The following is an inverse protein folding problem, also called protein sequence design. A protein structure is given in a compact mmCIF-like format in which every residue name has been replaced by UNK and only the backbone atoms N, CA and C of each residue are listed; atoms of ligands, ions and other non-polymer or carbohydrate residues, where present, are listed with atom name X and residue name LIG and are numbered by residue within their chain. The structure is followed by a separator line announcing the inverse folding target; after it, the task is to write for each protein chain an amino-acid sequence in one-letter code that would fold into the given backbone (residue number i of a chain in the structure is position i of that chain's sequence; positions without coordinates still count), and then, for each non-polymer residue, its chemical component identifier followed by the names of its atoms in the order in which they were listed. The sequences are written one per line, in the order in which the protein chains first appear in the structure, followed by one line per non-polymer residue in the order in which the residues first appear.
data_IF_511985752215
#
_entry.id   IF_511985752215
#
_cell.length_a   1.000
_cell.length_b   1.000
_cell.length_c   1.000
_cell.angle_alpha   90.00
_cell.angle_beta   90.00
_cell.angle_gamma   90.00
#
_symmetry.space_group_name_H-M   'P 1'
#
loop_
_entity.id
_entity.type
_entity.pdbx_description
1 polymer ?
#
# COMPACT_ATOMS: atom_id res chain seq x y z
N UNK A 1 -11.73 25.34 -7.58
CA UNK A 1 -11.30 26.42 -7.22
C UNK A 1 -10.01 26.08 -8.17
N UNK A 2 -9.51 26.56 -9.02
CA UNK A 2 -9.03 26.48 -10.33
C UNK A 2 -7.03 25.95 -10.34
N UNK A 3 -7.27 24.35 -11.37
CA UNK A 3 -6.23 23.63 -11.76
C UNK A 3 -4.89 24.45 -11.23
N UNK A 4 -3.98 24.34 -10.49
CA UNK A 4 -2.74 24.74 -10.25
C UNK A 4 -2.17 23.64 -11.39
N UNK A 5 -2.06 23.71 -12.71
CA UNK A 5 -0.76 23.67 -13.69
C UNK A 5 0.46 23.62 -12.95
N UNK A 6 0.98 22.12 -13.08
CA UNK A 6 2.41 22.36 -12.39
C UNK A 6 3.26 23.77 -12.65
N UNK A 7 4.27 23.94 -11.94
CA UNK A 7 4.87 25.47 -12.23
C UNK A 7 5.50 24.55 -13.08
N UNK A 8 6.75 24.87 -13.92
CA UNK A 8 7.49 24.39 -14.87
C UNK A 8 9.02 24.59 -14.01
N UNK A 9 9.82 24.03 -13.66
CA UNK A 9 11.08 24.01 -13.38
C UNK A 9 11.91 24.25 -14.22
N UNK A 10 12.19 26.33 -13.81
CA UNK A 10 12.96 26.76 -15.17
C UNK A 10 14.29 26.62 -14.55
N UNK A 11 14.31 26.83 -13.28
CA UNK A 11 16.31 26.73 -12.68
C UNK A 11 16.99 25.24 -13.55
N UNK A 12 16.12 24.20 -13.36
CA UNK A 12 16.58 23.15 -14.11
C UNK A 12 17.07 23.07 -15.60
N UNK A 13 15.90 23.71 -16.47
CA UNK A 13 16.20 23.67 -17.75
C UNK A 13 17.39 24.91 -18.33
N UNK A 14 17.70 25.97 -17.03
CA UNK A 14 18.44 26.83 -17.42
C UNK A 14 19.96 26.48 -16.79
N UNK A 15 19.84 25.76 -15.72
CA UNK A 15 21.04 25.41 -15.59
C UNK A 15 21.72 24.06 -16.77
N UNK A 16 20.74 23.74 -17.11
CA UNK A 16 20.91 22.29 -18.58
C UNK A 16 21.25 23.30 -19.84
N UNK A 17 21.10 24.47 -20.03
CA UNK A 17 21.38 24.87 -21.36
C UNK A 17 22.77 25.60 -21.30
N UNK A 18 22.71 26.23 -19.71
CA UNK A 18 24.32 26.66 -20.31
C UNK A 18 25.90 26.05 -19.58
N UNK A 19 25.31 24.79 -19.60
CA UNK A 19 26.35 23.61 -20.01
C UNK A 19 26.76 22.99 -21.06
N UNK A 20 27.44 23.26 -21.96
CA UNK A 20 28.42 22.59 -23.08
C UNK A 20 28.63 21.32 -23.41
N UNK A 21 27.73 20.70 -24.02
CA UNK A 21 28.36 18.98 -24.45
C UNK A 21 29.78 19.18 -25.00
N UNK A 22 30.92 18.25 -23.86
CA UNK A 22 32.16 18.11 -24.11
C UNK A 22 32.55 17.70 -25.90
N UNK A 23 31.49 17.25 -26.64
CA UNK A 23 31.85 16.67 -28.26
C UNK A 23 30.70 16.99 -29.32
N UNK A 24 29.86 18.29 -28.80
CA UNK A 24 28.35 18.50 -29.73
C UNK A 24 29.08 19.77 -30.97
N UNK A 25 28.54 19.06 -32.10
CA UNK A 25 29.01 19.87 -32.98
C UNK A 25 28.03 21.08 -33.03
N UNK A 26 28.82 22.33 -32.57
CA UNK A 26 28.15 23.50 -33.33
C UNK A 26 27.59 24.47 -31.68
N UNK A 27 28.37 24.40 -30.48
CA UNK A 27 27.92 25.38 -29.53
C UNK A 27 26.66 24.78 -29.37
N UNK A 28 25.39 24.29 -28.95
CA UNK A 28 24.64 24.19 -28.74
C UNK A 28 24.17 24.08 -27.60
N UNK A 29 23.90 24.08 -26.71
CA UNK A 29 23.46 23.93 -25.62
C UNK A 29 23.12 21.83 -25.03
N UNK A 30 23.57 21.76 -24.20
CA UNK A 30 23.61 20.10 -23.51
C UNK A 30 21.56 19.67 -23.60
N UNK A 31 21.62 18.64 -24.65
CA UNK A 31 20.60 18.31 -24.90
C UNK A 31 19.79 17.44 -23.48
N UNK A 32 18.81 16.99 -23.62
CA UNK A 32 18.09 16.06 -22.11
C UNK A 32 18.42 15.16 -22.45
N UNK A 33 19.14 14.38 -23.42
CA UNK A 33 19.78 12.83 -23.70
C UNK A 33 21.15 13.22 -22.92
N UNK A 34 21.61 13.97 -23.36
CA UNK A 34 23.25 14.19 -23.43
C UNK A 34 23.19 14.61 -21.82
N UNK A 35 22.04 15.37 -20.79
CA UNK A 35 22.12 14.99 -19.70
C UNK A 35 21.76 13.78 -18.98
N UNK A 36 20.78 13.59 -19.55
CA UNK A 36 20.38 11.99 -18.84
C UNK A 36 21.71 10.86 -18.90
N UNK A 37 22.96 11.30 -20.32
CA UNK A 37 23.46 10.01 -20.12
C UNK A 37 24.67 10.70 -19.12
N UNK A 38 24.71 11.96 -19.24
CA UNK A 38 26.10 12.39 -18.19
C UNK A 38 25.43 12.22 -16.66
N UNK A 39 24.35 11.92 -16.43
CA UNK A 39 24.19 11.69 -15.21
C UNK A 39 23.85 10.52 -14.91
N UNK A 40 24.05 9.35 -15.53
CA UNK A 40 23.84 8.01 -15.61
C UNK A 40 25.67 7.86 -15.41
N UNK A 41 26.03 8.50 -16.23
CA UNK A 41 27.94 8.54 -15.68
C UNK A 41 28.24 9.07 -14.61
N UNK A 42 27.80 10.00 -14.06
CA UNK A 42 28.16 10.69 -12.92
C UNK A 42 27.39 9.51 -11.67
N UNK A 43 26.26 8.99 -11.79
CA UNK A 43 25.90 8.13 -10.48
C UNK A 43 26.84 6.70 -10.99
N UNK A 44 27.14 6.29 -11.73
CA UNK A 44 28.13 5.37 -11.80
C UNK A 44 29.83 5.65 -10.94
N UNK A 45 30.05 7.10 -11.21
CA UNK A 45 30.91 7.36 -10.17
C UNK A 45 30.83 7.39 -9.16
N UNK A 46 30.02 8.03 -8.65
CA UNK A 46 29.11 8.22 -7.35
C UNK A 46 29.04 7.06 -6.49
N UNK A 47 28.39 6.14 -6.90
CA UNK A 47 28.24 5.00 -6.51
C UNK A 47 28.80 3.32 -7.22
N UNK A 48 29.43 3.29 -7.14
CA UNK A 48 30.57 2.07 -7.75
C UNK A 48 30.08 0.40 -7.44
N UNK A 49 30.16 0.58 -5.88
CA UNK A 49 29.72 -0.91 -5.47
C UNK A 49 28.48 -0.77 -4.78
N UNK A 50 27.20 0.12 -5.59
CA UNK A 50 25.64 -0.11 -5.56
C UNK A 50 25.32 -0.43 -7.32
N UNK A 51 24.41 -1.22 -6.76
CA UNK A 51 23.53 -1.14 -8.30
C UNK A 51 22.94 -0.08 -8.57
N UNK A 52 23.79 0.89 -9.18
CA UNK A 52 23.81 2.14 -9.17
C UNK A 52 23.00 2.51 -11.33
N UNK A 53 22.63 1.11 -11.49
CA UNK A 53 21.48 0.95 -12.70
C UNK A 53 19.95 0.77 -12.41
N UNK A 54 19.66 1.03 -11.13
CA UNK A 54 18.20 1.45 -10.62
C UNK A 54 18.25 2.75 -10.52
N UNK A 55 18.88 3.86 -10.41
CA UNK A 55 18.79 5.32 -10.50
C UNK A 55 18.99 5.69 -11.91
N UNK A 56 19.33 5.14 -12.92
CA UNK A 56 19.73 5.59 -14.11
C UNK A 56 18.07 6.44 -14.38
N UNK A 57 18.66 7.16 -15.80
CA UNK A 57 17.35 8.32 -15.52
C UNK A 57 17.48 8.40 -17.53
N UNK A 58 16.23 8.76 -18.27
CA UNK A 58 16.82 9.04 -19.64
C UNK A 58 15.96 10.61 -20.11
N UNK A 59 16.25 10.57 -21.14
CA UNK A 59 15.82 12.08 -22.04
C UNK A 59 14.38 12.55 -21.10
N UNK A 60 12.96 11.33 -20.86
CA UNK A 60 11.96 12.26 -20.81
C UNK A 60 11.52 12.12 -19.37
N UNK A 61 12.62 11.58 -18.47
CA UNK A 61 12.64 11.92 -16.80
C UNK A 61 13.34 13.31 -16.97
N UNK A 62 14.13 13.38 -17.71
CA UNK A 62 14.53 14.57 -17.72
C UNK A 62 13.45 15.93 -17.91
N UNK A 63 12.89 15.17 -18.96
CA UNK A 63 11.77 16.25 -19.57
C UNK A 63 10.83 16.47 -18.15
N UNK A 64 10.42 15.16 -17.59
CA UNK A 64 9.30 15.66 -16.40
C UNK A 64 10.00 16.39 -15.47
N UNK A 65 11.04 16.35 -14.75
CA UNK A 65 11.60 17.77 -14.02
C UNK A 65 11.64 19.10 -14.32
N UNK A 66 11.84 19.35 -15.95
CA UNK A 66 12.06 20.61 -16.21
C UNK A 66 10.55 20.99 -15.94
N UNK A 67 8.99 19.93 -16.48
CA UNK A 67 7.84 20.43 -16.61
C UNK A 67 7.82 20.58 -15.10
N UNK A 68 8.46 20.36 -13.89
CA UNK A 68 7.74 20.33 -12.76
C UNK A 68 6.99 19.43 -12.51
N UNK A 69 6.94 18.22 -13.29
CA UNK A 69 5.85 17.13 -12.92
C UNK A 69 6.49 16.37 -11.67
N UNK A 70 7.48 16.29 -11.90
CA UNK A 70 8.60 15.31 -10.61
C UNK A 70 9.38 16.79 -10.07
N UNK A 71 9.21 17.22 -8.75
CA UNK A 71 10.10 18.09 -7.92
C UNK A 71 10.93 17.98 -7.24
N UNK A 72 11.28 16.51 -6.50
CA UNK A 72 12.03 15.59 -5.73
C UNK A 72 12.34 14.15 -6.01
N UNK A 73 13.56 14.31 -6.73
CA UNK A 73 14.10 13.02 -7.09
C UNK A 73 14.78 12.38 -5.70
N UNK A 74 14.96 10.98 -5.99
CA UNK A 74 15.65 10.64 -4.58
C UNK A 74 17.26 11.30 -4.40
N UNK A 75 17.71 10.72 -3.33
CA UNK A 75 19.39 11.33 -3.10
C UNK A 75 20.08 11.10 -4.23
N UNK A 76 20.47 10.26 -4.21
CA UNK A 76 21.12 10.00 -5.30
C UNK A 76 20.91 10.30 -7.10
N UNK A 77 19.66 10.69 -7.48
CA UNK A 77 19.54 11.39 -8.16
C UNK A 77 19.77 13.00 -8.22
N UNK A 78 19.60 13.29 -7.19
CA UNK A 78 19.97 15.18 -6.69
C UNK A 78 21.37 15.15 -7.12
N UNK A 79 22.34 14.12 -5.91
CA UNK A 79 23.86 14.25 -5.74
C UNK A 79 24.35 14.40 -7.62
N UNK A 80 23.91 13.23 -7.87
CA UNK A 80 24.51 12.88 -9.64
C UNK A 80 23.92 14.76 -10.62
N UNK A 81 22.76 14.91 -10.31
CA UNK A 81 22.37 16.13 -11.03
C UNK A 81 23.26 17.31 -10.20
N UNK A 82 23.42 17.35 -9.07
CA UNK A 82 24.35 18.75 -8.66
C UNK A 82 25.86 18.81 -9.08
N UNK A 83 26.39 17.33 -9.33
CA UNK A 83 27.68 17.24 -9.84
C UNK A 83 28.02 17.59 -11.00
N UNK A 84 26.51 17.09 -12.12
CA UNK A 84 26.46 17.42 -13.56
C UNK A 84 26.58 18.47 -14.14
N UNK A 85 25.68 19.47 -12.80
CA UNK A 85 25.34 20.82 -14.00
C UNK A 85 26.21 21.73 -12.69
N UNK A 86 27.26 21.25 -11.98
CA UNK A 86 28.33 21.91 -11.41
C UNK A 86 27.57 22.84 -10.36
N UNK A 87 26.54 22.88 -9.49
CA UNK A 87 25.79 23.60 -8.52
C UNK A 87 26.23 22.54 -7.06
N UNK A 88 25.67 23.77 -5.55
CA UNK A 88 26.21 23.53 -4.64
C UNK A 88 25.48 22.44 -4.26
N UNK A 89 24.32 23.00 -4.16
CA UNK A 89 22.51 22.50 -3.69
C UNK A 89 21.46 22.60 -4.55
N UNK A 90 20.41 21.44 -4.18
CA UNK A 90 19.44 21.05 -4.98
C UNK A 90 18.21 22.43 -5.15
N UNK A 91 17.93 23.20 -4.45
CA UNK A 91 17.09 25.11 -4.26
C UNK A 91 18.12 25.13 -5.75
N UNK A 92 19.33 25.28 -6.06
CA UNK A 92 19.60 25.83 -7.20
C UNK A 92 19.57 25.41 -8.73
N UNK A 93 19.26 23.96 -8.52
CA UNK A 93 18.40 23.19 -9.13
C UNK A 93 16.40 23.55 -9.07
N UNK A 94 16.35 24.44 -8.49
CA UNK A 94 14.76 24.55 -7.75
C UNK A 94 13.81 22.96 -7.81
N UNK A 95 14.86 22.26 -7.09
CA UNK A 95 14.39 21.02 -6.11
C UNK A 95 14.28 21.39 -4.96
N UNK A 96 12.78 21.24 -4.24
CA UNK A 96 12.75 21.64 -3.13
C UNK A 96 11.62 20.39 -2.62
N UNK A 97 11.99 19.81 -1.13
CA UNK A 97 10.83 19.02 -0.62
C UNK A 97 9.93 19.86 -0.88
N UNK A 98 8.88 19.26 -0.76
CA UNK A 98 7.25 19.81 -0.83
C UNK A 98 6.88 19.70 0.87
N UNK A 99 7.04 21.11 1.22
CA UNK A 99 7.05 21.29 2.85
C UNK A 99 5.60 21.00 3.32
N UNK A 100 4.73 20.33 3.54
CA UNK A 100 3.69 19.75 3.80
C UNK A 100 3.39 18.60 3.88
N UNK A 101 3.98 17.73 3.97
CA UNK A 101 4.59 16.89 5.02
C UNK A 101 5.45 16.14 5.60
N UNK A 102 6.10 17.10 6.39
CA UNK A 102 7.23 16.24 7.40
C UNK A 102 6.82 16.61 8.84
N UNK A 103 6.20 17.31 8.92
CA UNK A 103 5.74 18.07 10.17
C UNK A 103 4.66 16.93 11.36
N UNK A 104 4.54 15.76 10.52
CA UNK A 104 4.10 14.77 11.41
C UNK A 104 4.92 13.60 11.28
N UNK A 105 6.28 13.41 11.01
CA UNK A 105 7.24 12.41 10.89
C UNK A 105 7.85 12.66 12.42
N UNK A 106 7.55 12.76 13.56
CA UNK A 106 8.00 12.60 14.98
C UNK A 106 7.33 12.34 16.19
N UNK A 107 6.02 12.40 16.19
CA UNK A 107 5.18 12.16 17.71
C UNK A 107 4.54 10.84 17.14
N UNK A 108 5.13 9.71 17.23
CA UNK A 108 4.03 8.89 17.56
C UNK A 108 3.50 9.15 19.00
N UNK A 109 2.15 9.25 19.30
CA UNK A 109 1.41 9.75 20.51
C UNK A 109 1.94 8.71 21.60
N UNK A 110 1.94 8.44 22.41
CA UNK A 110 2.56 7.80 23.82
C UNK A 110 1.39 7.57 24.40
N UNK A 111 0.48 7.45 23.74
CA UNK A 111 -0.71 7.12 24.39
C UNK A 111 -1.25 5.26 24.40
N UNK A 112 -0.97 4.90 25.69
CA UNK A 112 -1.71 3.50 25.79
C UNK A 112 -3.17 3.84 25.38
N UNK A 113 -3.82 2.70 24.75
CA UNK A 113 -5.17 2.90 24.55
C UNK A 113 -5.47 2.20 25.80
N UNK A 114 -6.10 3.37 26.76
CA UNK A 114 -6.51 3.66 27.99
C UNK A 114 -8.35 3.01 27.39
N UNK A 115 -8.28 1.72 27.31
CA UNK A 115 -9.86 1.07 27.36
C UNK A 115 -10.42 1.60 28.18
N UNK A 116 -10.99 2.90 28.02
CA UNK A 116 -11.92 3.43 28.94
C UNK A 116 -12.64 2.43 29.50
N UNK A 117 -12.88 2.06 31.21
CA UNK A 117 -13.38 1.21 32.09
C UNK A 117 -14.99 1.48 31.88
N UNK A 118 -15.94 1.27 30.88
CA UNK A 118 -17.02 1.29 31.06
C UNK A 118 -17.64 0.25 31.57
N UNK A 119 -17.44 0.05 32.91
CA UNK A 119 -18.28 -0.86 33.31
C UNK A 119 -19.20 -1.92 32.48
N UNK A 120 -18.16 -3.45 32.86
CA UNK A 120 -18.27 -4.15 32.57
C UNK A 120 -17.64 -5.39 33.41
N UNK A 121 -19.39 -5.85 34.42
CA UNK A 121 -19.46 -6.43 35.10
C UNK A 121 -18.76 -7.81 35.37
N UNK A 122 -17.97 -8.20 37.13
CA UNK A 122 -17.90 -9.23 37.60
C UNK A 122 -18.08 -10.41 37.04
N UNK A 123 -18.69 -10.49 35.57
CA UNK A 123 -19.65 -11.75 35.03
C UNK A 123 -18.15 -12.44 34.29
N UNK A 124 -17.38 -11.42 33.71
CA UNK A 124 -16.34 -11.68 32.81
C UNK A 124 -15.35 -12.75 33.18
N UNK A 125 -15.43 -13.03 34.64
CA UNK A 125 -14.54 -14.56 34.69
C UNK A 125 -14.40 -15.66 34.38
N UNK A 126 -15.73 -15.94 33.47
CA UNK A 126 -16.01 -17.36 33.29
C UNK A 126 -16.02 -17.75 31.50
N UNK A 127 -15.16 -17.02 30.97
CA UNK A 127 -14.86 -17.34 29.13
C UNK A 127 -13.74 -16.63 28.70
N UNK A 128 -13.02 -16.51 29.43
CA UNK A 128 -11.27 -16.46 29.31
C UNK A 128 -10.86 -17.76 28.83
N UNK A 129 -10.35 -18.29 27.60
CA UNK A 129 -9.77 -19.10 27.69
C UNK A 129 -8.51 -19.79 28.63
N UNK A 130 -8.56 -20.93 29.20
CA UNK A 130 -7.35 -20.93 30.61
C UNK A 130 -6.10 -21.47 30.13
N UNK A 131 -5.80 -21.47 28.53
CA UNK A 131 -4.70 -21.85 28.46
C UNK A 131 -4.17 -20.99 26.66
N UNK A 132 -2.88 -20.79 26.66
CA UNK A 132 -2.52 -19.98 25.33
C UNK A 132 -2.62 -20.80 23.86
N UNK A 133 -2.60 -21.71 23.92
CA UNK A 133 -3.24 -22.87 22.77
C UNK A 133 -4.98 -22.43 22.68
N UNK A 134 -5.71 -22.08 23.83
CA UNK A 134 -7.51 -22.52 23.69
C UNK A 134 -7.83 -20.65 22.70
N UNK A 135 -6.62 -19.82 23.37
CA UNK A 135 -6.99 -18.21 22.76
C UNK A 135 -6.45 -18.18 21.09
N UNK A 136 -5.30 -19.56 20.98
CA UNK A 136 -4.81 -19.45 19.48
C UNK A 136 -5.93 -20.11 18.61
N UNK A 137 -6.52 -21.00 19.10
CA UNK A 137 -7.69 -21.96 18.61
C UNK A 137 -8.66 -21.36 18.06
N UNK A 138 -9.39 -20.23 19.19
CA UNK A 138 -10.48 -19.67 18.94
C UNK A 138 -10.65 -18.63 17.66
N UNK A 139 -8.51 -18.01 18.00
CA UNK A 139 -8.55 -17.46 16.80
C UNK A 139 -8.48 -17.58 15.19
N UNK A 140 -7.71 -18.81 15.41
CA UNK A 140 -8.07 -19.55 13.75
C UNK A 140 -9.24 -20.08 13.73
N UNK A 141 -10.46 -20.49 14.42
CA UNK A 141 -11.94 -20.21 14.23
C UNK A 141 -12.11 -18.74 13.53
N UNK A 142 -11.73 -18.04 14.29
CA UNK A 142 -12.46 -16.77 13.34
C UNK A 142 -11.87 -15.81 12.63
N UNK A 143 -10.70 -16.81 11.92
CA UNK A 143 -9.81 -16.13 10.98
C UNK A 143 -10.11 -16.88 10.07
N UNK A 144 -10.54 -18.18 10.07
CA UNK A 144 -10.66 -19.25 9.30
C UNK A 144 -11.18 -19.02 7.79
N UNK A 145 -10.81 -19.32 6.35
CA UNK A 145 -10.71 -18.60 4.87
C UNK A 145 -12.48 -18.44 4.37
N UNK A 146 -13.68 -19.42 5.06
CA UNK A 146 -14.73 -19.39 4.54
C UNK A 146 -16.02 -18.12 5.46
N UNK A 147 -15.43 -17.04 6.31
CA UNK A 147 -16.09 -16.55 7.17
C UNK A 147 -15.27 -15.23 8.39
N UNK A 148 -14.30 -14.56 7.21
CA UNK A 148 -14.34 -13.28 7.74
C UNK A 148 -15.39 -12.31 7.38
N UNK A 149 -16.18 -12.24 8.36
CA UNK A 149 -17.25 -11.11 8.15
C UNK A 149 -17.09 -10.72 9.27
N UNK A 150 -17.07 -9.00 9.36
CA UNK A 150 -16.64 -8.26 10.23
C UNK A 150 -18.29 -8.16 11.08
N UNK A 151 -18.93 -8.64 12.22
CA UNK A 151 -19.71 -8.20 12.99
C UNK A 151 -19.60 -7.38 14.64
N UNK A 152 -20.32 -6.85 15.12
CA UNK A 152 -20.18 -6.29 16.04
C UNK A 152 -20.04 -7.16 17.20
N UNK A 153 -20.54 -7.86 16.73
CA UNK A 153 -20.56 -9.30 17.96
C UNK A 153 -19.18 -9.95 17.88
N UNK A 154 -18.11 -10.07 16.88
CA UNK A 154 -17.17 -10.93 16.76
C UNK A 154 -15.87 -9.40 17.33
N UNK A 155 -16.38 -7.79 16.94
CA UNK A 155 -15.78 -6.80 17.47
C UNK A 155 -15.59 -6.73 18.96
N UNK A 156 -16.77 -7.34 19.55
CA UNK A 156 -17.12 -7.30 20.93
C UNK A 156 -16.33 -8.20 21.99
N UNK A 157 -16.21 -9.09 21.00
CA UNK A 157 -15.28 -10.48 21.86
C UNK A 157 -13.86 -9.82 21.28
N UNK A 158 -13.67 -9.74 20.45
CA UNK A 158 -11.89 -9.68 20.28
C UNK A 158 -11.81 -8.32 21.50
N UNK A 159 -12.01 -7.18 21.45
CA UNK A 159 -12.12 -6.46 22.24
C UNK A 159 -12.48 -7.29 23.72
N UNK A 160 -12.54 -7.58 24.17
CA UNK A 160 -12.83 -7.76 25.52
C UNK A 160 -11.54 -8.79 25.93
N UNK A 161 -11.17 -9.75 24.87
CA UNK A 161 -10.18 -10.54 24.77
C UNK A 161 -8.66 -9.59 24.83
N UNK A 162 -8.55 -8.97 23.96
CA UNK A 162 -7.36 -7.62 24.24
C UNK A 162 -7.52 -6.82 25.46
N UNK A 163 -8.86 -6.98 26.07
CA UNK A 163 -8.78 -6.07 27.71
C UNK A 163 -8.56 -6.99 28.47
N UNK A 164 -8.64 -7.98 28.59
CA UNK A 164 -7.92 -9.17 29.85
C UNK A 164 -6.45 -9.60 29.13
N UNK A 165 -6.01 -9.59 28.02
CA UNK A 165 -4.87 -9.88 27.87
C UNK A 165 -3.76 -8.37 28.50
N UNK A 166 -4.35 -6.98 28.05
CA UNK A 166 -3.88 -6.33 28.95
C UNK A 166 -3.72 -6.51 30.25
N UNK A 167 -4.93 -7.05 31.13
CA UNK A 167 -4.35 -6.54 32.48
C UNK A 167 -3.45 -8.09 32.79
N UNK A 168 -3.77 -9.43 32.34
CA UNK A 168 -2.49 -10.64 32.79
C UNK A 168 -1.19 -9.96 31.93
N UNK A 169 -0.94 -9.13 31.41
CA UNK A 169 0.51 -8.88 30.91
C UNK A 169 0.62 -7.75 32.11
N UNK A 170 0.32 -6.68 32.64
CA UNK A 170 0.83 -6.08 33.52
C UNK A 170 0.97 -6.74 35.75
N UNK A 171 0.94 -8.22 35.12
CA UNK A 171 1.67 -9.07 36.33
C UNK A 171 2.11 -9.88 35.81
N UNK A 172 3.17 -10.10 34.92
CA UNK A 172 3.88 -10.79 34.39
C UNK A 172 4.53 -10.45 32.69
N UNK A 173 6.05 -10.52 32.63
CA UNK A 173 6.32 -10.15 31.52
C UNK A 173 6.62 -11.27 30.89
N UNK A 174 4.99 -12.57 29.92
CA UNK A 174 5.35 -13.86 29.58
C UNK A 174 5.53 -12.91 28.17
N UNK A 175 6.51 -13.73 27.09
CA UNK A 175 6.67 -13.91 25.87
C UNK A 175 5.52 -14.61 25.53
N UNK A 176 4.85 -15.89 25.71
CA UNK A 176 3.93 -16.60 24.96
C UNK A 176 2.48 -15.88 25.11
N UNK A 177 2.19 -14.46 26.36
CA UNK A 177 1.27 -14.19 26.21
C UNK A 177 1.34 -12.74 25.08
N UNK A 178 2.58 -12.24 24.91
CA UNK A 178 2.81 -11.52 24.49
C UNK A 178 2.67 -11.95 23.15
N UNK A 179 3.09 -13.12 22.17
CA UNK A 179 2.77 -13.82 21.07
C UNK A 179 1.11 -13.57 20.62
N UNK A 180 0.06 -13.98 21.62
CA UNK A 180 -1.20 -14.32 21.68
C UNK A 180 -1.72 -12.50 21.69
N UNK A 181 -1.34 -11.50 22.30
CA UNK A 181 -1.66 -9.87 22.62
C UNK A 181 -1.34 -9.87 20.72
N UNK A 182 -0.17 -9.92 19.99
CA UNK A 182 -0.08 -9.56 18.95
C UNK A 182 -1.01 -9.97 18.12
N UNK A 183 -1.09 -11.67 18.16
CA UNK A 183 -2.24 -12.30 17.05
C UNK A 183 -3.69 -11.53 16.67
N UNK A 184 -4.57 -11.47 17.95
CA UNK A 184 -5.20 -10.44 18.34
C UNK A 184 -5.08 -9.17 18.26
N UNK A 185 -4.53 -8.79 18.07
CA UNK A 185 -4.41 -7.06 17.65
C UNK A 185 -3.72 -6.80 16.36
N UNK A 186 -3.30 -7.89 15.37
CA UNK A 186 -3.30 -7.69 13.74
C UNK A 186 -4.96 -8.23 13.86
N UNK A 187 -5.47 -9.22 14.58
CA UNK A 187 -6.86 -9.64 14.27
C UNK A 187 -7.78 -8.03 13.80
N UNK A 188 -7.70 -7.67 14.96
CA UNK A 188 -8.36 -6.18 15.30
C UNK A 188 -8.21 -4.95 14.47
N UNK A 189 -6.60 -4.97 14.00
CA UNK A 189 -6.53 -4.14 12.90
C UNK A 189 -7.28 -4.43 11.76
N UNK A 190 -7.49 -5.79 11.41
CA UNK A 190 -7.62 -6.16 9.79
C UNK A 190 -9.59 -6.18 10.24
N UNK A 191 -10.28 -6.39 11.21
CA UNK A 191 -11.34 -5.69 11.81
C UNK A 191 -11.49 -4.32 11.66
N UNK A 192 -10.61 -3.28 11.97
CA UNK A 192 -10.88 -2.51 11.85
C UNK A 192 -10.86 -1.59 10.32
N UNK A 193 -10.01 -2.26 9.10
CA UNK A 193 -9.67 -2.06 8.19
C UNK A 193 -11.45 -2.05 7.66
N UNK A 194 -11.94 -3.21 7.78
CA UNK A 194 -12.86 -3.64 7.25
C UNK A 194 -14.57 -3.05 7.67
N UNK A 195 -14.34 -2.23 8.78
CA UNK A 195 -15.22 -1.55 9.61
C UNK A 195 -15.15 -0.29 9.78
N UNK A 196 -13.93 0.33 9.45
CA UNK A 196 -14.00 2.10 9.01
C UNK A 196 -13.54 2.31 10.36
N UNK A 197 -12.97 1.69 11.21
CA UNK A 197 -12.46 2.04 12.61
C UNK A 197 -11.43 2.94 12.32
N UNK A 198 -11.30 4.24 12.90
CA UNK A 198 -9.89 4.82 12.39
C UNK A 198 -8.91 4.06 13.37
N UNK A 199 -8.93 3.31 14.32
CA UNK A 199 -7.41 3.06 15.22
C UNK A 199 -7.09 1.99 14.44
N UNK A 200 -7.09 1.38 13.60
CA UNK A 200 -6.65 0.02 13.04
C UNK A 200 -5.14 0.21 12.81
N UNK A 201 -4.46 1.43 13.14
CA UNK A 201 -2.57 2.03 12.89
C UNK A 201 -2.07 1.93 14.02
N UNK A 202 -3.15 1.94 15.56
CA UNK A 202 -2.70 1.82 16.85
C UNK A 202 -2.83 -0.06 17.04
N UNK A 203 -3.93 -0.62 16.65
CA UNK A 203 -4.03 -2.23 16.71
C UNK A 203 -2.59 -2.74 15.80
N UNK A 204 -2.34 -2.02 14.72
CA UNK A 204 -1.01 -2.99 14.11
C UNK A 204 -0.33 -2.33 14.39
N UNK A 205 0.10 -1.12 15.11
CA UNK A 205 1.40 -1.01 15.56
C UNK A 205 1.57 -1.99 17.28
N UNK A 206 0.43 -1.76 18.00
CA UNK A 206 0.51 -2.78 19.03
C UNK A 206 0.64 -4.32 18.90
N UNK A 207 0.52 -5.19 17.71
CA UNK A 207 0.90 -6.01 16.95
C UNK A 207 2.35 -5.75 16.92
N UNK A 208 3.05 -5.35 16.27
CA UNK A 208 4.02 -4.73 15.66
C UNK A 208 5.11 -4.95 16.96
N UNK A 209 4.58 -4.29 17.95
CA UNK A 209 5.65 -4.13 19.10
C UNK A 209 5.11 -5.40 19.95
N UNK A 210 4.28 -6.27 20.03
CA UNK A 210 4.01 -7.70 20.65
C UNK A 210 4.58 -8.51 20.20
N UNK A 211 4.48 -8.30 18.97
CA UNK A 211 5.30 -9.67 17.68
C UNK A 211 6.81 -9.78 18.48
N UNK A 212 7.22 -8.48 18.10
CA UNK A 212 8.76 -8.04 18.89
C UNK A 212 9.31 -8.18 19.95
N UNK A 213 8.17 -8.34 21.49
CA UNK A 213 8.28 -9.03 22.73
C UNK A 213 8.57 -10.20 22.73
N UNK A 214 7.80 -11.13 21.83
CA UNK A 214 7.58 -12.42 21.73
C UNK A 214 8.78 -12.64 20.73
N UNK A 215 9.57 -12.27 20.14
CA UNK A 215 10.56 -12.73 18.87
C UNK A 215 9.73 -13.25 17.80
N UNK A 216 8.60 -13.24 17.61
CA UNK A 216 8.16 -13.91 16.44
C UNK A 216 8.18 -13.15 14.79
N UNK A 217 9.41 -13.25 14.51
CA UNK A 217 9.62 -12.36 13.37
C UNK A 217 8.90 -12.49 11.81
N UNK A 218 7.62 -14.23 11.97
CA UNK A 218 6.73 -13.71 10.83
C UNK A 218 6.28 -12.83 11.21
N UNK A 219 5.42 -12.71 12.09
CA UNK A 219 4.65 -11.75 12.21
C UNK A 219 5.35 -10.15 12.32
N UNK A 220 6.29 -10.09 12.55
CA UNK A 220 6.93 -8.73 12.93
C UNK A 220 6.82 -8.29 11.25
N UNK A 221 7.33 -9.28 10.14
CA UNK A 221 7.62 -9.66 8.73
C UNK A 221 5.79 -9.17 8.00
N UNK A 222 4.83 -9.73 8.65
CA UNK A 222 3.53 -9.55 8.18
C UNK A 222 3.03 -8.40 8.73
N UNK A 223 2.76 -7.93 10.01
CA UNK A 223 2.87 -6.43 10.20
C UNK A 223 3.04 -5.10 9.73
N UNK A 224 4.70 -5.65 9.39
CA UNK A 224 5.10 -4.39 8.20
C UNK A 224 4.47 -4.28 6.83
N UNK A 225 4.18 -5.51 6.44
CA UNK A 225 3.72 -5.76 5.10
C UNK A 225 1.85 -5.15 5.26
N UNK A 226 1.38 -5.50 6.73
CA UNK A 226 0.29 -4.67 6.57
C UNK A 226 0.02 -3.03 6.84
N UNK A 227 1.57 -2.55 7.51
CA UNK A 227 1.53 -1.36 7.36
C UNK A 227 2.17 -0.75 6.28
N UNK A 228 2.49 -1.65 4.84
CA UNK A 228 2.79 -1.02 3.97
C UNK A 228 1.47 -1.26 2.95
N UNK A 229 0.30 -1.83 3.12
CA UNK A 229 -1.00 -1.83 2.87
C UNK A 229 -1.45 -0.66 3.20
N UNK A 230 -1.92 -0.11 4.32
CA UNK A 230 -2.50 0.78 4.99
C UNK A 230 -1.45 1.99 4.29
N UNK A 231 -0.48 1.95 3.98
CA UNK A 231 0.44 3.45 4.13
C UNK A 231 -0.09 3.57 1.99
N UNK A 232 -0.11 3.00 1.51
CA UNK A 232 -0.95 2.67 0.36
C UNK A 232 -2.42 3.57 -0.05
N UNK A 233 -3.42 2.31 1.04
CA UNK A 233 -4.72 3.27 1.16
C UNK A 233 -4.79 4.30 1.49
N UNK A 234 -3.77 5.27 2.36
CA UNK A 234 -3.42 6.64 2.52
C UNK A 234 -2.97 7.86 1.43
N UNK A 235 -2.65 6.95 0.38
CA UNK A 235 -1.49 7.52 -0.70
C UNK A 235 -0.21 8.22 -0.55
N UNK A 236 0.36 7.28 0.40
CA UNK A 236 1.38 7.25 1.01
C UNK A 236 2.32 6.00 0.24
N UNK A 237 2.73 6.11 -0.87
CA UNK A 237 3.42 5.39 -1.86
C UNK A 237 5.24 5.28 -1.52
N UNK A 238 5.69 5.62 -0.59
CA UNK A 238 7.09 6.15 -0.83
C UNK A 238 6.93 5.32 0.68
N UNK A 239 6.28 5.38 2.05
CA UNK A 239 5.87 4.77 3.13
C UNK A 239 5.87 3.11 2.88
N UNK A 240 4.87 3.01 2.34
CA UNK A 240 4.76 1.72 1.40
C UNK A 240 5.88 0.88 1.33
N UNK A 241 6.74 1.36 -0.33
CA UNK A 241 8.56 1.01 -0.44
C UNK A 241 9.03 0.79 0.67
N UNK A 242 8.96 1.58 1.67
CA UNK A 242 10.18 1.56 2.63
C UNK A 242 9.85 0.19 3.85
N UNK A 243 8.81 0.13 3.65
CA UNK A 243 8.10 -0.79 5.17
C UNK A 243 8.08 -2.00 4.32
N UNK A 244 7.78 -2.43 3.01
CA UNK A 244 7.58 -3.82 1.81
C UNK A 244 9.40 -3.74 2.20
N UNK A 245 10.17 -2.88 2.30
CA UNK A 245 11.81 -3.37 1.83
C UNK A 245 12.37 -3.78 3.50
N UNK A 246 11.94 -3.03 4.52
CA UNK A 246 11.93 -3.38 5.98
C UNK A 246 11.69 -4.68 6.22
N UNK A 247 10.28 -5.22 5.54
CA UNK A 247 9.96 -6.07 6.04
C UNK A 247 10.88 -7.43 4.99
N UNK A 248 11.23 -7.57 4.05
CA UNK A 248 11.96 -8.28 3.19
C UNK A 248 13.71 -8.45 3.53
N UNK A 249 14.12 -7.39 4.68
CA UNK A 249 15.55 -7.48 5.37
C UNK A 249 15.33 -8.23 6.68
N UNK A 250 14.28 -8.92 6.75
CA UNK A 250 14.25 -9.88 8.06
C UNK A 250 14.76 -11.07 7.96
N UNK A 251 15.36 -11.78 8.70
CA UNK A 251 15.90 -12.92 8.72
C UNK A 251 14.90 -14.06 8.21
N UNK A 252 13.92 -14.02 9.22
CA UNK A 252 12.95 -15.04 8.86
C UNK A 252 11.52 -14.35 8.02
N UNK A 253 11.50 -14.45 7.04
CA UNK A 253 10.20 -13.76 6.00
C UNK A 253 9.28 -15.12 5.30
N UNK A 254 8.23 -15.44 5.92
CA UNK A 254 7.39 -16.44 5.12
C UNK A 254 7.53 -16.63 3.72
N UNK A 255 7.01 -17.54 3.05
CA UNK A 255 7.36 -17.07 1.52
C UNK A 255 6.45 -16.33 0.96
N UNK A 256 5.06 -16.19 1.53
CA UNK A 256 4.00 -15.75 1.23
C UNK A 256 3.36 -14.79 1.41
N UNK A 257 4.56 -14.27 2.79
CA UNK A 257 4.42 -13.18 3.07
C UNK A 257 5.30 -12.13 2.03
N UNK A 258 6.64 -12.53 2.00
CA UNK A 258 7.23 -12.13 0.63
C UNK A 258 6.83 -12.02 -0.62
N UNK A 259 6.06 -12.73 -0.90
CA UNK A 259 5.36 -12.44 -2.16
C UNK A 259 4.21 -11.07 -1.74
N UNK A 260 3.55 -11.05 -0.89
CA UNK A 260 2.58 -9.86 -0.16
C UNK A 260 3.49 -8.60 -0.46
N UNK A 261 4.76 -8.52 0.81
CA UNK A 261 5.63 -7.72 0.50
C UNK A 261 6.12 -7.22 -0.71
N UNK A 262 6.78 -7.65 -1.69
CA UNK A 262 7.06 -7.50 -2.73
C UNK A 262 5.89 -6.91 -3.70
N UNK A 263 4.26 -7.42 -3.59
CA UNK A 263 3.11 -7.20 -4.31
C UNK A 263 2.89 -5.61 -3.72
N UNK A 264 2.87 -5.25 -2.48
CA UNK A 264 2.69 -4.19 -1.95
C UNK A 264 3.78 -3.16 -2.27
N UNK A 265 5.13 -3.56 -2.48
CA UNK A 265 6.03 -2.69 -3.31
C UNK A 265 5.84 -2.18 -4.37
N UNK A 266 5.60 -3.28 -5.94
CA UNK A 266 5.21 -2.86 -7.23
C UNK A 266 3.98 -1.63 -6.70
N UNK A 267 2.85 -2.25 -6.27
CA UNK A 267 2.34 -1.05 -5.96
C UNK A 267 2.18 0.53 -5.88
N UNK A 268 3.16 0.40 -4.80
CA UNK A 268 3.90 1.46 -4.47
C UNK A 268 4.67 2.16 -5.36
N UNK A 269 5.68 1.80 -6.23
CA UNK A 269 6.30 1.80 -7.49
C UNK A 269 5.76 2.31 -8.31
N UNK A 270 4.81 1.51 -8.69
CA UNK A 270 3.82 2.09 -9.84
C UNK A 270 2.74 3.23 -9.40
N UNK A 271 2.21 3.59 -8.06
CA UNK A 271 1.56 4.84 -7.54
C UNK A 271 2.79 5.74 -7.82
N UNK A 272 4.05 5.77 -7.83
CA UNK A 272 5.04 6.70 -8.27
C UNK A 272 5.24 6.89 -9.67
N UNK A 273 4.86 6.09 -10.53
CA UNK A 273 5.22 6.25 -11.98
C UNK A 273 6.80 5.66 -12.01
N UNK A 274 6.86 4.53 -11.36
CA UNK A 274 7.84 3.72 -11.59
C UNK A 274 8.03 2.62 -12.40
N UNK A 275 8.29 2.11 -13.10
CA UNK A 275 8.27 0.90 -13.89
C UNK A 275 9.29 -0.26 -13.55
N UNK A 276 9.90 -0.13 -12.14
CA UNK A 276 10.34 -1.01 -11.70
C UNK A 276 9.73 -2.25 -10.91
N UNK A 277 8.13 -1.47 -10.96
CA UNK A 277 6.99 -2.00 -10.28
C UNK A 277 7.05 -3.51 -10.99
N UNK A 278 7.15 -3.37 -12.11
CA UNK A 278 6.88 -5.07 -13.19
C UNK A 278 8.47 -5.78 -12.81
N UNK A 279 9.44 -5.56 -12.23
CA UNK A 279 10.46 -6.22 -11.99
C UNK A 279 9.83 -6.93 -10.48
N UNK A 280 9.40 -5.66 -9.09
CA UNK A 280 8.77 -6.25 -8.38
C UNK A 280 7.56 -7.77 -8.30
N UNK A 281 7.31 -7.54 -9.38
CA UNK A 281 5.92 -8.62 -9.45
C UNK A 281 6.34 -9.67 -10.30
N UNK A 282 7.26 -9.32 -10.77
CA UNK A 282 8.21 -10.87 -11.46
C UNK A 282 8.56 -11.58 -10.53
N UNK A 283 9.40 -10.87 -9.57
CA UNK A 283 9.96 -11.35 -8.30
C UNK A 283 8.20 -11.97 -7.39
N UNK A 284 7.70 -10.81 -7.17
CA UNK A 284 6.45 -12.11 -6.64
C UNK A 284 6.17 -13.52 -7.29
N UNK A 285 5.74 -13.02 -8.39
CA UNK A 285 5.73 -14.68 -9.14
C UNK A 285 6.39 -15.62 -9.27
N UNK A 286 7.58 -15.21 -9.15
CA UNK A 286 8.90 -16.47 -8.88
C UNK A 286 8.67 -17.02 -7.75
N UNK A 287 8.49 -15.88 -6.48
CA UNK A 287 8.40 -16.52 -4.63
C UNK A 287 7.44 -16.97 -4.86
N UNK A 288 5.94 -17.05 -5.30
CA UNK A 288 4.83 -17.68 -5.30
C UNK A 288 5.04 -18.78 -5.96
N UNK A 289 5.48 -19.41 -6.78
CA UNK A 289 6.11 -20.57 -7.60
C UNK A 289 6.64 -21.71 -6.51
N UNK A 290 7.75 -21.15 -5.78
CA UNK A 290 8.92 -21.95 -4.83
C UNK A 290 7.41 -21.62 -3.14
N UNK A 291 6.89 -20.60 -2.70
CA UNK A 291 6.08 -21.13 -1.65
C UNK A 291 4.78 -21.68 -1.78
N UNK A 292 4.36 -22.61 -2.71
CA UNK A 292 3.28 -23.49 -2.82
C UNK A 292 3.81 -24.77 -2.63
N UNK A 293 5.34 -25.07 -2.32
CA UNK A 293 6.22 -25.85 -2.04
C UNK A 293 6.33 -26.02 -0.37
N UNK A 294 6.44 -25.19 0.25
CA UNK A 294 6.79 -24.69 1.26
C UNK A 294 5.84 -24.45 2.50
N UNK A 295 5.99 -24.70 3.88
CA UNK A 295 4.96 -25.05 4.99
C UNK A 295 4.19 -23.67 4.77
N UNK A 296 2.54 -24.21 5.69
CA UNK A 296 1.80 -23.26 5.65
C UNK A 296 1.91 -21.88 6.42
N UNK A 297 1.47 -20.41 5.64
CA UNK A 297 1.86 -19.33 6.20
C UNK A 297 0.56 -18.50 6.28
N UNK A 298 0.38 -18.82 7.89
CA UNK A 298 -1.32 -18.45 8.35
C UNK A 298 -2.07 -17.14 8.20
N UNK A 299 -1.28 -16.57 8.17
CA UNK A 299 -0.93 -15.01 7.68
C UNK A 299 -1.65 -14.44 6.37
N UNK A 300 -0.65 -15.18 5.72
CA UNK A 300 -0.71 -14.73 4.14
C UNK A 300 -1.56 -16.05 3.35
N UNK A 301 -2.29 -16.93 4.13
CA UNK A 301 -3.09 -18.02 3.20
C UNK A 301 -3.66 -17.92 1.75
N UNK A 302 -4.19 -16.17 1.91
CA UNK A 302 -5.28 -15.44 0.83
C UNK A 302 -4.37 -15.20 -0.39
N UNK A 303 -2.91 -15.12 -0.02
CA UNK A 303 -2.03 -14.95 -1.04
C UNK A 303 -1.62 -15.74 -1.84
N UNK A 304 -2.28 -15.99 -3.05
CA UNK A 304 -2.55 -17.07 -4.31
C UNK A 304 -2.23 -15.94 -5.72
N UNK A 305 -2.46 -17.40 -6.40
CA UNK A 305 -2.01 -16.46 -7.65
C UNK A 305 -3.23 -15.53 -8.49
N UNK A 306 -4.24 -15.97 -8.11
CA UNK A 306 -5.26 -14.62 -8.52
C UNK A 306 -4.90 -13.34 -7.77
N UNK A 307 -4.74 -13.16 -6.62
CA UNK A 307 -4.35 -12.22 -6.27
C UNK A 307 -3.03 -11.47 -6.42
N UNK A 308 -2.30 -11.91 -6.67
CA UNK A 308 -0.65 -11.21 -7.44
C UNK A 308 -1.06 -11.11 -8.73
N UNK A 309 -1.91 -12.19 -9.90
CA UNK A 309 -1.77 -11.47 -10.91
C UNK A 309 -3.23 -10.29 -10.84
N UNK A 310 -4.32 -9.89 -9.95
CA UNK A 310 -4.58 -8.83 -9.63
C UNK A 310 -4.05 -7.61 -9.34
N UNK A 311 -2.99 -7.59 -8.69
CA UNK A 311 -2.30 -6.47 -8.46
C UNK A 311 -0.81 -6.62 -9.66
N UNK A 312 -0.76 -7.16 -10.58
CA UNK A 312 0.10 -7.00 -11.41
C UNK A 312 -0.95 -6.39 -12.74
N UNK A 313 -2.39 -6.16 -12.63
CA UNK A 313 -3.53 -5.16 -13.62
C UNK A 313 -3.46 -4.13 -12.79
N UNK A 314 -3.19 -3.90 -11.71
CA UNK A 314 -3.33 -2.35 -10.59
C UNK A 314 -1.93 -2.20 -10.86
N UNK A 315 -1.16 -2.65 -11.36
CA UNK A 315 0.28 -1.97 -11.73
C UNK A 315 0.34 -1.54 -12.88
N UNK A 316 -0.52 -2.25 -13.74
CA UNK A 316 -0.37 -1.84 -15.03
C UNK A 316 -1.45 -0.63 -15.18
N UNK A 317 -2.65 -0.48 -14.71
CA UNK A 317 -3.44 0.05 -14.45
C UNK A 317 -2.76 1.53 -14.35
N UNK A 318 -2.07 1.48 -13.09
CA UNK A 318 -1.57 3.04 -12.64
C UNK A 318 -0.24 3.34 -13.42
N UNK A 319 0.41 2.61 -13.86
CA UNK A 319 1.70 3.00 -15.11
C UNK A 319 1.33 3.48 -16.21
N UNK A 320 -0.59 3.34 -16.70
CA UNK A 320 -1.04 3.91 -17.90
C UNK A 320 -1.43 3.05 -18.57
N UNK A 321 -1.35 1.93 -18.29
CA UNK A 321 -1.49 0.47 -19.38
C UNK A 321 -3.16 0.10 -18.82
N UNK A 322 -4.16 0.87 -19.38
CA UNK A 322 -5.66 0.20 -18.35
C UNK A 322 -6.47 -0.51 -18.94
N UNK A 323 -6.23 -1.27 -20.25
CA UNK A 323 -6.40 -1.76 -21.29
C UNK A 323 -5.82 -3.61 -21.01
N UNK A 324 -5.15 -3.53 -20.69
CA UNK A 324 -4.36 -4.96 -20.59
C UNK A 324 -4.60 -5.04 -19.31
N UNK A 325 -4.65 -4.33 -18.26
CA UNK A 325 -5.61 -4.27 -16.70
C UNK A 325 -6.89 -4.67 -16.42
N UNK A 326 -8.00 -4.21 -17.83
CA UNK A 326 -9.20 -4.31 -17.96
C UNK A 326 -8.99 -5.96 -18.22
N UNK A 327 -8.68 -6.23 -19.30
CA UNK A 327 -8.51 -7.46 -19.52
C UNK A 327 -7.99 -9.16 -18.77
N UNK A 328 -6.99 -8.61 -17.72
CA UNK A 328 -6.55 -9.29 -16.88
C UNK A 328 -7.50 -9.54 -16.19
N UNK A 329 -8.23 -8.36 -15.00
CA UNK A 329 -9.55 -8.41 -14.08
C UNK A 329 -10.46 -8.80 -14.57
N UNK A 330 -10.75 -8.94 -16.12
CA UNK A 330 -11.97 -9.25 -16.73
C UNK A 330 -11.88 -11.38 -16.54
N UNK A 331 -10.71 -11.15 -17.06
CA UNK A 331 -10.63 -12.85 -16.74
C UNK A 331 -10.63 -13.54 -15.36
N UNK A 332 -9.94 -12.86 -14.29
CA UNK A 332 -10.21 -13.09 -12.88
C UNK A 332 -11.31 -13.05 -12.61
N UNK A 333 -12.29 -12.21 -12.91
CA UNK A 333 -13.86 -12.17 -12.11
C UNK A 333 -14.58 -13.13 -13.12
N UNK A 334 -14.49 -13.55 -14.18
CA UNK A 334 -14.92 -14.78 -15.37
C UNK A 334 -14.45 -16.04 -14.44
N UNK A 335 -13.33 -15.94 -14.36
CA UNK A 335 -12.99 -17.39 -14.03
C UNK A 335 -13.11 -17.77 -12.79
N UNK A 336 -14.55 -19.29 -12.61
CA UNK A 336 -14.61 -19.70 -11.85
C UNK A 336 -14.01 -20.42 -10.76
N UNK A 337 -14.10 -19.99 -8.96
CA UNK A 337 -13.17 -20.64 -7.81
C UNK A 337 -13.77 -19.79 -6.59
N UNK A 338 -13.66 -20.43 -5.54
CA UNK A 338 -13.95 -19.77 -4.62
C UNK A 338 -12.70 -18.50 -4.57
N UNK A 339 -13.26 -17.38 -4.14
CA UNK A 339 -12.44 -16.65 -4.15
C UNK A 339 -12.97 -15.50 -2.96
N UNK A 340 -12.12 -14.93 -2.28
CA UNK A 340 -12.80 -13.73 -1.40
C UNK A 340 -13.85 -12.59 -1.88
N UNK A 341 -15.17 -12.35 -1.45
CA UNK A 341 -15.91 -11.33 -1.75
C UNK A 341 -15.00 -9.84 -1.44
N UNK A 342 -14.24 -9.54 -0.52
CA UNK A 342 -13.39 -8.66 -0.51
C UNK A 342 -12.27 -8.26 -1.31
N UNK A 343 -11.69 -9.67 -1.71
CA UNK A 343 -11.11 -9.28 -2.90
C UNK A 343 -11.46 -9.09 -4.53
N UNK A 344 -12.40 -9.88 -4.48
CA UNK A 344 -13.46 -9.70 -6.10
C UNK A 344 -13.71 -8.19 -6.04
N UNK A 345 -14.59 -7.81 -4.85
CA UNK A 345 -15.03 -6.38 -4.86
C UNK A 345 -13.93 -5.12 -4.81
N UNK A 346 -12.67 -5.52 -4.59
CA UNK A 346 -11.20 -4.67 -4.83
C UNK A 346 -11.14 -4.36 -6.40
N UNK A 347 -10.89 -5.79 -7.00
CA UNK A 347 -10.89 -6.39 -8.30
C UNK A 347 -11.89 -5.62 -9.66
N UNK A 348 -13.36 -5.55 -9.14
CA UNK A 348 -14.25 -4.56 -9.75
C UNK A 348 -14.41 -3.26 -9.65
N UNK A 349 -13.53 -2.67 -7.97
CA UNK A 349 -13.28 -1.29 -8.37
C UNK A 349 -12.31 -0.71 -9.09
N UNK A 350 -11.45 -1.81 -9.23
CA UNK A 350 -9.89 -1.27 -10.11
C UNK A 350 -10.22 -1.77 -11.65
N UNK A 351 -11.06 -2.40 -11.77
CA UNK A 351 -11.99 -2.74 -13.32
C UNK A 351 -12.54 -1.79 -13.70
N UNK A 352 -13.24 -0.79 -12.49
CA UNK A 352 -14.08 0.12 -12.98
C UNK A 352 -13.52 1.13 -13.77
N UNK A 353 -12.40 1.23 -12.58
CA UNK A 353 -11.07 2.59 -12.99
C UNK A 353 -10.38 2.26 -14.38
N UNK A 354 -10.70 1.30 -14.69
CA UNK A 354 -9.75 0.96 -16.38
C UNK A 354 -11.11 2.03 -16.94
N UNK A 355 -12.67 1.18 -16.44
CA UNK A 355 -13.68 1.92 -17.51
C UNK A 355 -13.74 3.33 -18.02
N UNK A 356 -13.42 3.91 -16.89
CA UNK A 356 -13.58 5.38 -16.90
C UNK A 356 -13.62 6.39 -17.58
N UNK A 357 -12.79 6.07 -18.27
CA UNK A 357 -12.14 6.97 -19.53
C UNK A 357 -12.99 6.40 -20.89
N UNK A 358 -13.56 5.61 -21.12
CA UNK A 358 -14.34 4.69 -22.46
C UNK A 358 -15.20 4.49 -22.26
N UNK A 359 -15.91 3.89 -21.17
CA UNK A 359 -17.48 3.64 -20.79
C UNK A 359 -17.90 3.78 -19.39
N UNK A 360 -17.74 5.01 -19.14
CA UNK A 360 -18.17 5.48 -17.83
C UNK A 360 -19.58 5.13 -17.31
N UNK A 361 -20.41 4.85 -17.72
CA UNK A 361 -21.48 3.56 -17.33
C UNK A 361 -21.20 2.22 -17.11
N UNK A 362 -20.08 1.36 -17.75
CA UNK A 362 -19.83 0.41 -17.59
C UNK A 362 -18.54 0.31 -16.33
N UNK A 363 -17.50 1.47 -16.39
CA UNK A 363 -17.45 1.70 -14.99
C UNK A 363 -18.51 2.08 -13.76
N UNK A 364 -19.31 2.68 -14.11
CA UNK A 364 -20.51 2.51 -12.89
C UNK A 364 -20.92 1.21 -12.27
N UNK A 365 -20.98 0.52 -13.24
CA UNK A 365 -21.86 -1.00 -12.99
C UNK A 365 -20.74 -1.60 -12.32
N UNK A 366 -19.50 -1.96 -12.54
CA UNK A 366 -18.44 -2.36 -11.67
C UNK A 366 -18.52 -1.71 -10.28
N UNK A 367 -18.56 -0.39 -10.40
CA UNK A 367 -18.45 0.34 -9.01
C UNK A 367 -19.78 -0.16 -8.49
N UNK A 368 -20.87 -0.54 -8.89
CA UNK A 368 -22.42 -1.11 -7.94
C UNK A 368 -22.31 -2.96 -7.57
N UNK A 369 -20.99 -3.51 -8.69
CA UNK A 369 -20.93 -4.87 -7.94
C UNK A 369 -19.76 -4.61 -6.95
N UNK A 370 -19.07 -3.65 -7.14
CA UNK A 370 -18.36 -3.43 -5.58
C UNK A 370 -18.93 -3.38 -4.51
N UNK A 371 -19.55 -2.21 -4.30
CA UNK A 371 -20.61 -1.69 -3.25
C UNK A 371 -21.36 -3.13 -2.55
N UNK A 372 -21.79 -4.04 -3.94
CA UNK A 372 -23.12 -5.15 -2.85
C UNK A 372 -21.79 -6.13 -2.44
N UNK A 373 -20.58 -6.74 -3.07
CA UNK A 373 -19.84 -7.46 -2.67
C UNK A 373 -19.51 -6.55 -1.03
N UNK A 374 -18.96 -5.44 -0.71
CA UNK A 374 -18.45 -4.72 0.09
C UNK A 374 -19.64 -5.08 1.45
N UNK A 375 -21.02 -5.04 0.94
CA UNK A 375 -22.29 -5.05 1.70
C UNK A 375 -22.53 -6.63 2.35
N UNK A 376 -22.12 -7.54 1.42
CA UNK A 376 -22.00 -9.12 1.43
C UNK A 376 -20.99 -9.47 2.81
N UNK A 377 -19.69 -8.69 2.35
CA UNK A 377 -18.57 -9.17 3.22
C UNK A 377 -18.25 -8.28 4.16
N UNK A 378 -19.15 -6.89 4.91
CA UNK A 378 -19.37 -6.23 5.81
C UNK A 378 -17.55 -5.59 5.72
N UNK A 379 -17.43 -4.99 4.36
CA UNK A 379 -16.16 -4.35 4.03
C UNK A 379 -16.14 -3.18 3.75
N UNK A 380 -15.76 -1.91 4.63
CA UNK A 380 -15.33 -0.61 4.32
C UNK A 380 -14.23 -0.55 3.51
N UNK A 381 -13.04 -1.45 3.44
CA UNK A 381 -12.10 -1.58 2.64
C UNK A 381 -12.28 -1.47 1.47
N UNK A 382 -13.11 -2.17 0.76
CA UNK A 382 -14.42 -2.11 -0.44
C UNK A 382 -14.52 -0.89 -0.60
N UNK A 383 -15.50 -0.59 -0.08
CA UNK A 383 -16.11 1.26 -0.15
C UNK A 383 -15.00 1.86 -0.52
N UNK A 384 -14.13 2.19 0.46
CA UNK A 384 -12.78 3.02 0.04
C UNK A 384 -12.15 2.72 -1.39
N UNK A 385 -12.23 1.64 -1.99
CA UNK A 385 -11.37 1.19 -2.57
C UNK A 385 -12.12 1.82 -4.07
N UNK A 386 -13.44 1.71 -3.91
CA UNK A 386 -14.70 2.29 -4.75
C UNK A 386 -14.35 4.26 -4.55
N UNK A 387 -13.70 4.37 -3.71
CA UNK A 387 -13.69 6.35 -3.91
C UNK A 387 -12.92 6.88 -5.31
N UNK A 388 -11.42 5.99 -6.03
CA UNK A 388 -11.14 7.05 -6.93
C UNK A 388 -12.30 6.63 -8.27
N UNK A 389 -13.04 5.67 -8.46
CA UNK A 389 -13.83 5.31 -9.36
C UNK A 389 -15.31 6.60 -8.60
N UNK A 390 -15.65 6.71 -7.95
CA UNK A 390 -16.94 7.75 -7.86
C UNK A 390 -16.46 9.25 -8.21
N UNK A 391 -14.88 9.51 -7.35
CA UNK A 391 -14.32 10.81 -7.77
C UNK A 391 -14.53 11.39 -9.35
N UNK A 392 -14.15 10.43 -10.19
CA UNK A 392 -13.79 10.17 -11.43
C UNK A 392 -15.23 10.01 -12.27
N UNK A 393 -15.98 9.89 -11.41
CA UNK A 393 -18.14 9.46 -12.45
C UNK A 393 -18.31 10.50 -11.72
N UNK A 394 -18.16 11.94 -10.87
CA UNK A 394 -18.95 13.04 -10.40
C UNK A 394 -19.48 13.71 -11.68
N UNK A 395 -18.71 13.86 -13.11
CA UNK A 395 -19.29 14.34 -13.86
C UNK A 395 -19.76 13.97 -14.68
N UNK A 396 -20.04 12.98 -14.96
CA UNK A 396 -20.61 11.74 -15.71
C UNK A 396 -22.14 11.78 -14.82
N UNK A 397 -22.68 12.14 -13.92
CA UNK A 397 -23.99 12.39 -12.82
C UNK A 397 -25.33 12.11 -13.95
N UNK A 398 -25.23 12.08 -14.96
CA UNK A 398 -26.60 12.35 -15.94
C UNK A 398 -26.55 10.90 -16.61
N UNK A 399 -25.62 10.12 -17.01
CA UNK A 399 -25.55 8.83 -17.24
C UNK A 399 -26.15 7.80 -16.65
N UNK A 400 -27.47 6.87 -17.54
CA UNK A 400 -27.16 5.56 -17.10
C UNK A 400 -26.45 5.06 -16.31
N UNK A 401 -26.61 4.60 -14.70
CA UNK A 401 -26.11 3.68 -14.21
C UNK A 401 -25.28 4.69 -12.66
N UNK A 402 -24.95 5.84 -13.46
CA UNK A 402 -23.87 6.70 -12.52
C UNK A 402 -24.78 7.43 -11.65
N UNK A 403 -25.59 7.68 -11.35
CA UNK A 403 -26.40 8.50 -10.08
C UNK A 403 -26.46 7.84 -9.28
N UNK A 404 -27.09 6.53 -9.54
CA UNK A 404 -27.18 5.38 -8.50
C UNK A 404 -25.81 4.97 -8.21
N UNK A 405 -25.67 4.16 -8.62
CA UNK A 405 -24.12 4.33 -8.15
C UNK A 405 -23.54 5.15 -7.10
N UNK A 406 -23.05 6.61 -7.26
CA UNK A 406 -22.92 7.54 -6.43
C UNK A 406 -23.73 7.91 -5.98
N UNK A 407 -25.19 7.38 -5.39
CA UNK A 407 -25.89 7.76 -4.15
C UNK A 407 -25.93 6.56 -3.55
N UNK A 408 -25.34 5.59 -4.27
CA UNK A 408 -25.21 4.03 -3.16
C UNK A 408 -24.10 3.84 -2.45
N UNK A 409 -22.86 4.94 -2.97
CA UNK A 409 -21.52 5.07 -2.44
C UNK A 409 -21.63 6.30 -1.23
N UNK A 410 -22.85 7.24 -1.50
CA UNK A 410 -23.25 8.03 -0.01
C UNK A 410 -23.88 7.20 0.46
N UNK A 411 -24.21 6.80 0.69
CA UNK A 411 -25.19 5.29 1.54
C UNK A 411 -24.33 4.77 2.56
N UNK A 412 -23.41 4.14 1.55
CA UNK A 412 -21.88 3.13 1.96
C UNK A 412 -21.18 3.67 2.90
N UNK A 413 -20.84 4.96 2.61
CA UNK A 413 -20.36 6.01 3.84
C UNK A 413 -20.88 6.33 4.86
N UNK A 414 -22.27 6.69 4.91
CA UNK A 414 -22.87 7.08 5.79
C UNK A 414 -24.03 6.18 6.85
N UNK A 415 -23.89 4.90 5.98
CA UNK A 415 -24.61 3.68 7.03
C UNK A 415 -23.89 3.09 7.81
N UNK A 416 -23.28 3.65 8.61
CA UNK A 416 -22.41 3.46 9.34
C UNK A 416 -22.73 3.81 11.04
#
# INVERSE_FOLDING_TARGET
MKDRGSVPNRLLADARRRMRPPHGRGGAPLSRTELADAVNAALDHLYPARQAAAHYVDHSWVGKLERGEHRWPSAERRAALRRVLNVDNDEALGLTPSRRRDDRAGEVSEDPVAITDSEVDDELAGEVPDTVEAWLHELDDLTSLNRPHTSDSVRGRVRRHLTVLERLRRGAADRSLAGVDARWSEFMSWISDNTGDPNGDVWLSRSHRRASDAGDQPLIAYTLMRQSQRALDHGDARRAIELSRQSLTLAAVPPRTRVLCLSRMAEGLACAGDDDAFLAMSAARRELGSAMIDAPDTFAQHCDLRYVTAVDARCRQLLGDPATAAEILETLLTVGGATSPIDTGVWHAYLGECYLPVAPERAAQHGEQALQLARTAGSYRVVRATQPLVLGLRRHGALTGVRPFLDAYRVALTGR
#
